data_IF_670482623771
#
_entry.id   IF_670482623771
#
_cell.length_a   1.000
_cell.length_b   1.000
_cell.length_c   1.000
_cell.angle_alpha   90.00
_cell.angle_beta   90.00
_cell.angle_gamma   90.00
#
_symmetry.space_group_name_H-M   'P 1'
#
loop_
_entity.id
_entity.type
_entity.pdbx_description
1 polymer ?
#
# COMPACT_ATOMS: atom_id res chain seq x y z
N UNK A 1 13.09 15.19 -6.39
CA UNK A 1 13.36 14.51 -5.88
C UNK A 1 13.44 13.18 -6.20
N UNK A 2 14.44 12.72 -6.74
CA UNK A 2 13.95 11.31 -7.31
C UNK A 2 14.02 10.31 -5.56
N UNK A 3 12.76 9.34 -5.51
CA UNK A 3 12.81 8.82 -4.53
C UNK A 3 13.11 7.30 -5.12
N UNK A 4 14.59 6.59 -4.52
CA UNK A 4 15.01 5.47 -4.90
C UNK A 4 13.93 4.30 -4.97
N UNK A 5 13.74 4.42 -5.38
CA UNK A 5 12.13 2.54 -5.52
C UNK A 5 13.06 1.96 -4.87
N UNK A 6 13.56 1.27 -4.51
CA UNK A 6 14.44 0.35 -4.02
C UNK A 6 14.12 0.27 -2.44
N UNK A 7 13.90 1.74 -2.26
CA UNK A 7 13.13 1.96 -0.48
C UNK A 7 12.06 1.42 -0.23
N UNK A 8 11.57 1.14 -1.14
CA UNK A 8 9.85 1.28 -0.42
C UNK A 8 9.74 -0.38 -1.44
N UNK A 9 10.92 -1.04 -2.42
CA UNK A 9 10.52 -1.93 -2.57
C UNK A 9 11.14 -2.90 -1.17
N UNK A 10 12.38 -2.74 -0.51
CA UNK A 10 12.90 -2.99 0.77
C UNK A 10 12.13 -2.90 1.54
N UNK A 11 10.88 -2.40 2.01
CA UNK A 11 10.19 -1.88 3.13
C UNK A 11 9.01 -3.16 2.84
N UNK A 12 8.66 -3.55 1.83
CA UNK A 12 7.73 -4.26 1.18
C UNK A 12 8.30 -5.82 1.18
N UNK A 13 9.47 -6.16 1.08
CA UNK A 13 10.22 -7.54 1.35
C UNK A 13 10.32 -7.57 3.23
N UNK A 14 10.85 -6.72 3.91
CA UNK A 14 11.06 -6.91 5.09
C UNK A 14 9.63 -7.00 5.81
N UNK A 15 8.60 -6.62 5.38
CA UNK A 15 7.03 -6.47 5.97
C UNK A 15 6.44 -7.82 5.53
N UNK A 16 6.72 -8.27 4.25
CA UNK A 16 6.50 -9.72 3.92
C UNK A 16 6.95 -10.67 5.10
N UNK A 17 8.38 -10.56 4.97
CA UNK A 17 9.25 -11.54 5.78
C UNK A 17 8.29 -11.49 7.05
N UNK A 18 7.94 -10.59 7.72
CA UNK A 18 7.39 -10.39 9.01
C UNK A 18 6.36 -11.03 9.36
N UNK A 19 5.12 -10.72 7.89
CA UNK A 19 4.22 -11.70 7.54
C UNK A 19 4.47 -12.95 7.73
N UNK A 20 5.15 -13.73 7.10
CA UNK A 20 5.87 -14.66 6.74
C UNK A 20 5.82 -15.76 7.92
N UNK A 21 6.66 -14.58 9.15
CA UNK A 21 7.21 -15.03 10.58
C UNK A 21 5.49 -15.30 11.47
N UNK A 22 5.35 -14.47 11.46
CA UNK A 22 4.43 -14.15 12.44
C UNK A 22 3.00 -14.88 11.91
N UNK A 23 2.56 -14.37 10.99
CA UNK A 23 0.99 -14.66 10.40
C UNK A 23 0.64 -16.22 11.47
N UNK A 24 -0.47 -15.94 11.09
CA UNK A 24 -1.60 -16.79 12.01
C UNK A 24 -2.61 -17.72 10.57
N UNK A 25 -2.72 -17.15 9.95
CA UNK A 25 -3.05 -17.27 8.23
C UNK A 25 -1.76 -18.57 7.72
N UNK A 26 -2.16 -19.19 7.04
CA UNK A 26 -1.57 -20.25 5.51
C UNK A 26 -0.67 -19.25 4.58
N UNK A 27 0.77 -18.65 4.72
CA UNK A 27 1.11 -18.35 3.36
C UNK A 27 0.66 -18.71 1.94
N UNK A 28 -0.25 -18.67 0.93
CA UNK A 28 -0.23 -18.84 -0.37
C UNK A 28 0.62 -18.32 -1.77
N UNK A 29 0.35 -17.46 -1.30
CA UNK A 29 1.26 -16.49 -2.68
C UNK A 29 1.53 -14.94 -2.22
N UNK A 30 3.02 -14.56 -2.76
CA UNK A 30 2.91 -13.26 -3.48
C UNK A 30 2.77 -12.75 -4.30
N UNK A 31 1.92 -11.49 -5.52
CA UNK A 31 1.26 -11.39 -6.41
C UNK A 31 2.81 -10.15 -6.46
N UNK A 32 3.35 -9.82 -7.45
CA UNK A 32 4.13 -8.79 -7.77
C UNK A 32 3.53 -7.75 -9.00
N UNK A 33 3.98 -6.90 -8.85
CA UNK A 33 3.46 -5.81 -9.80
C UNK A 33 4.13 -5.79 -11.26
N UNK A 34 5.48 -6.66 -11.06
CA UNK A 34 5.94 -6.76 -12.35
C UNK A 34 6.25 -8.26 -12.84
N UNK A 35 5.43 -9.09 -13.72
CA UNK A 35 4.95 -10.19 -14.17
C UNK A 35 6.61 -10.81 -14.82
N UNK A 36 7.55 -10.20 -15.01
CA UNK A 36 8.91 -11.36 -15.53
C UNK A 36 9.65 -11.89 -14.43
N UNK A 37 9.78 -12.65 -14.61
CA UNK A 37 10.60 -13.87 -13.92
C UNK A 37 12.11 -13.62 -15.26
N UNK A 38 12.72 -12.43 -14.61
CA UNK A 38 13.78 -12.25 -15.05
C UNK A 38 14.80 -11.42 -13.98
N UNK A 39 15.89 -12.34 -13.05
CA UNK A 39 16.47 -12.02 -12.45
C UNK A 39 17.17 -10.88 -12.18
N UNK A 40 16.95 -9.55 -12.39
CA UNK A 40 17.80 -7.97 -12.10
C UNK A 40 17.07 -7.01 -11.78
N UNK A 41 15.46 -6.68 -12.24
CA UNK A 41 14.78 -6.12 -11.47
C UNK A 41 13.91 -6.09 -10.37
N UNK A 42 14.11 -5.22 -9.42
CA UNK A 42 13.11 -5.12 -8.28
C UNK A 42 11.77 -5.02 -8.30
N UNK A 43 11.03 -6.36 -8.05
CA UNK A 43 10.06 -6.96 -8.21
C UNK A 43 9.33 -6.31 -7.09
N UNK A 44 8.66 -5.56 -6.91
CA UNK A 44 7.82 -4.90 -6.23
C UNK A 44 6.43 -5.35 -5.67
N UNK A 45 6.40 -6.26 -4.20
CA UNK A 45 5.57 -6.89 -3.70
C UNK A 45 4.13 -5.79 -3.79
N UNK A 46 3.54 -6.52 -4.58
CA UNK A 46 1.53 -5.90 -4.67
C UNK A 46 1.07 -6.20 -3.43
N UNK A 47 0.65 -7.29 -3.61
CA UNK A 47 0.13 -8.55 -2.57
C UNK A 47 0.47 -9.56 -2.19
N UNK A 48 -0.13 -10.01 -0.85
CA UNK A 48 0.32 -11.62 -0.10
C UNK A 48 -1.34 -12.16 -0.51
N UNK A 49 -1.36 -13.29 -0.56
CA UNK A 49 -2.87 -14.00 -0.66
C UNK A 49 -2.46 -15.22 0.76
N UNK A 50 -3.52 -14.73 1.57
CA UNK A 50 -3.38 -15.62 2.99
C UNK A 50 -4.71 -16.65 2.98
N UNK A 51 -4.33 -17.98 3.66
CA UNK A 51 -5.23 -18.69 3.59
C UNK A 51 -5.89 -19.24 4.58
N UNK A 52 -6.86 -18.81 5.44
CA UNK A 52 -7.32 -19.61 6.95
C UNK A 52 -7.73 -20.84 6.63
N UNK A 53 -7.81 -21.52 8.53
CA UNK A 53 -8.22 -22.94 8.40
C UNK A 53 -9.78 -23.36 7.80
N UNK A 54 -10.22 -22.60 7.63
CA UNK A 54 -11.92 -22.72 6.53
C UNK A 54 -11.68 -22.88 5.27
N UNK A 55 -10.41 -22.19 5.03
CA UNK A 55 -9.97 -22.00 3.63
C UNK A 55 -10.24 -21.01 2.51
N UNK A 56 -11.08 -19.79 3.29
CA UNK A 56 -10.89 -18.75 2.85
C UNK A 56 -9.59 -17.67 2.75
N UNK A 57 -9.60 -17.26 1.37
CA UNK A 57 -8.12 -16.51 1.22
C UNK A 57 -8.48 -15.18 1.40
N UNK A 58 -7.56 -14.56 1.45
CA UNK A 58 -7.44 -12.72 2.07
C UNK A 58 -6.39 -12.85 1.43
N UNK A 59 -6.33 -11.64 0.59
CA UNK A 59 -5.80 -10.79 -0.26
C UNK A 59 -5.45 -9.27 0.99
N UNK A 60 -4.37 -9.03 0.93
CA UNK A 60 -3.49 -7.86 1.84
C UNK A 60 -2.19 -7.13 0.91
N UNK A 61 -2.33 -5.81 1.48
CA UNK A 61 -0.80 -5.42 1.06
C UNK A 61 0.11 -5.89 2.00
N UNK A 62 1.80 -5.96 1.69
CA UNK A 62 2.79 -5.57 2.73
C UNK A 62 2.80 -4.07 3.12
N UNK A 63 1.88 -3.85 4.01
CA UNK A 63 2.19 -2.63 4.79
C UNK A 63 2.08 -3.23 6.46
N UNK A 64 2.54 -2.05 7.19
CA UNK A 64 1.76 -1.91 8.60
C UNK A 64 0.97 -2.51 9.04
N UNK A 65 -0.66 -2.15 8.53
CA UNK A 65 -1.88 -2.94 8.20
C UNK A 65 -1.92 -4.08 8.06
N UNK A 66 -1.81 -4.47 7.04
CA UNK A 66 -1.23 -6.01 6.37
C UNK A 66 -0.82 -6.81 7.37
N UNK A 67 0.64 -6.54 8.37
CA UNK A 67 0.98 -7.30 8.90
C UNK A 67 0.57 -7.35 10.26
N UNK A 68 -0.30 -6.43 11.18
CA UNK A 68 -1.53 -6.64 12.17
C UNK A 68 -2.36 -7.27 11.56
N UNK A 69 -3.10 -7.66 10.51
CA UNK A 69 -4.31 -8.60 9.78
C UNK A 69 -3.43 -10.02 9.67
N UNK A 70 -2.45 -9.96 9.35
CA UNK A 70 -1.86 -11.61 9.27
C UNK A 70 -1.68 -11.70 10.70
N UNK A 71 -0.97 -10.86 11.79
CA UNK A 71 -1.00 -11.58 13.16
C UNK A 71 -1.99 -11.88 13.97
N UNK A 72 -3.36 -11.64 13.14
CA UNK A 72 -4.60 -11.79 13.28
C UNK A 72 -5.03 -10.57 14.96
N UNK A 73 -4.03 -9.17 15.29
CA UNK A 73 -4.46 -8.16 16.03
C UNK A 73 -5.46 -7.69 15.49
N UNK A 74 -5.70 -7.21 14.07
CA UNK A 74 -6.99 -6.38 13.65
C UNK A 74 -7.70 -7.55 12.88
N UNK A 75 -9.14 -7.70 12.67
CA UNK A 75 -10.18 -8.15 11.84
C UNK A 75 -10.11 -7.77 9.95
N UNK A 76 -10.44 -8.67 9.34
CA UNK A 76 -10.37 -8.09 7.92
C UNK A 76 -11.20 -6.89 7.81
N UNK A 77 -12.46 -7.01 8.53
CA UNK A 77 -13.41 -5.83 8.14
C UNK A 77 -12.23 -4.62 8.74
N UNK A 78 -11.74 -4.40 9.82
CA UNK A 78 -10.94 -3.23 10.26
C UNK A 78 -10.09 -2.94 9.48
N UNK A 79 -9.12 -3.87 8.45
CA UNK A 79 -8.17 -3.62 7.82
C UNK A 79 -8.73 -2.75 6.80
N UNK A 80 -10.00 -3.38 5.87
CA UNK A 80 -10.93 -2.68 4.73
C UNK A 80 -11.22 -1.55 5.15
N UNK A 81 -11.42 -1.43 6.33
CA UNK A 81 -11.73 0.23 6.40
C UNK A 81 -10.55 1.19 6.95
N UNK A 82 -9.60 0.38 7.41
CA UNK A 82 -8.40 1.62 7.18
C UNK A 82 -7.93 2.12 6.29
N UNK A 83 -7.53 0.42 5.49
CA UNK A 83 -7.27 1.02 3.87
C UNK A 83 -8.32 1.70 3.35
N UNK A 84 -9.49 2.00 3.71
CA UNK A 84 -10.24 3.23 2.82
C UNK A 84 -10.21 4.11 2.97
N UNK A 85 -10.00 4.20 4.37
CA UNK A 85 -9.88 5.81 5.62
C UNK A 85 -8.59 6.55 4.51
N UNK A 86 -7.54 5.68 4.69
CA UNK A 86 -6.25 6.06 4.23
C UNK A 86 -6.54 6.38 2.91
N UNK A 87 -7.03 5.83 1.87
CA UNK A 87 -7.46 6.66 0.29
C UNK A 87 -8.36 7.60 0.15
N UNK A 88 -8.87 7.63 1.31
CA UNK A 88 -10.12 9.16 1.11
C UNK A 88 -9.26 10.00 1.52
N UNK A 89 -8.51 9.84 3.00
CA UNK A 89 -7.59 10.63 3.48
C UNK A 89 -6.83 11.72 1.92
N UNK A 90 -6.05 10.85 1.50
CA UNK A 90 -5.56 11.43 0.28
C UNK A 90 -5.61 12.04 -0.60
N UNK A 91 -7.18 11.18 -1.38
CA UNK A 91 -7.83 11.92 -1.92
C UNK A 91 -7.85 13.60 -1.86
N UNK A 92 -8.92 14.03 -0.47
CA UNK A 92 -8.67 14.95 0.07
C UNK A 92 -7.28 16.20 -0.14
N UNK A 93 -6.44 15.56 0.62
CA UNK A 93 -5.35 16.46 0.51
C UNK A 93 -5.29 16.88 -0.75
N UNK A 94 -5.35 15.92 -1.84
CA UNK A 94 -5.20 16.46 -3.15
C UNK A 94 -5.86 17.58 -3.93
N UNK A 95 -6.72 17.50 -3.41
CA UNK A 95 -8.37 18.34 -3.81
C UNK A 95 -8.02 19.50 -3.36
N UNK A 96 -7.40 19.22 -1.77
CA UNK A 96 -7.14 20.82 -1.63
C UNK A 96 -5.82 21.72 -1.95
N UNK A 97 -4.90 20.82 -2.24
CA UNK A 97 -3.63 21.39 -2.99
C UNK A 97 -3.97 22.20 -4.07
N UNK A 98 -4.47 21.09 -5.31
CA UNK A 98 -4.86 21.49 -6.74
C UNK A 98 -5.85 23.05 -6.62
N UNK A 99 -7.01 23.39 -5.78
CA UNK A 99 -7.67 24.24 -4.90
C UNK A 99 -6.76 25.28 -5.01
N UNK A 100 -5.99 25.30 -4.04
CA UNK A 100 -4.95 25.90 -3.47
C UNK A 100 -4.07 26.69 -4.85
N UNK A 101 -3.40 26.04 -5.50
CA UNK A 101 -2.78 26.29 -6.40
C UNK A 101 -3.38 27.46 -7.81
N UNK A 102 -4.52 26.63 -7.91
CA UNK A 102 -5.58 27.35 -9.15
C UNK A 102 -5.88 28.92 -8.19
N UNK A 103 -6.04 28.66 -7.13
CA UNK A 103 -6.99 29.97 -6.85
C UNK A 103 -5.12 31.22 -6.87
N UNK A 104 -4.22 30.65 -5.79
CA UNK A 104 -3.38 31.72 -6.02
C UNK A 104 -2.93 31.43 -7.95
N UNK A 105 -2.82 30.92 -8.52
CA UNK A 105 -2.41 31.16 -10.05
C UNK A 105 -3.33 32.18 -10.85
N UNK A 106 -4.63 31.84 -10.52
CA UNK A 106 -5.26 32.69 -11.23
C UNK A 106 -5.61 34.00 -10.32
N UNK A 107 -5.12 34.54 -9.11
CA UNK A 107 -5.00 35.88 -8.39
C UNK A 107 -3.86 36.01 -9.14
N UNK A 108 -2.53 35.67 -9.15
CA UNK A 108 -1.03 35.83 -9.67
C UNK A 108 -1.76 36.56 -11.24
N UNK A 109 -2.17 35.89 -12.10
CA UNK A 109 -2.14 36.22 -13.57
C UNK A 109 -3.14 38.01 -13.75
N UNK A 110 -4.09 37.70 -12.37
CA UNK A 110 -4.82 39.21 -12.54
C UNK A 110 -4.43 40.00 -12.22
N UNK A 111 -3.14 39.91 -11.29
CA UNK A 111 -2.57 41.02 -10.74
C UNK A 111 -1.02 41.57 -11.87
N UNK A 112 -1.07 40.78 -12.97
CA UNK A 112 0.08 41.07 -13.90
C UNK A 112 -0.69 41.86 -15.29
N UNK A 113 -2.02 41.19 -15.02
CA UNK A 113 -2.59 41.75 -16.83
C UNK A 113 -3.36 43.17 -16.29
#
# INVERSE_FOLDING_TARGET
MCFSSNAIEQEALKVTEQIKKKTIYKFVKADFINGHDNDDDLNLISRITLEDHSGKKYCIEPNPNGLRFAEGTITFHEYKELERNEKKQGTRLLLLTITVYLAAGGTFIWYLL
#
